data_IF_112866906586
#
_entry.id   IF_112866906586
#
_cell.length_a   1.000
_cell.length_b   1.000
_cell.length_c   1.000
_cell.angle_alpha   90.00
_cell.angle_beta   90.00
_cell.angle_gamma   90.00
#
_symmetry.space_group_name_H-M   'P 1'
#
loop_
_entity.id
_entity.type
_entity.pdbx_description
1 polymer ?
#
# COMPACT_ATOMS: atom_id res chain seq x y z
N UNK A 1 48.14 26.78 14.38
CA UNK A 1 47.28 26.56 12.94
C UNK A 1 47.61 26.67 11.88
N UNK A 2 47.73 25.37 11.31
CA UNK A 2 48.48 25.59 9.80
C UNK A 2 47.33 25.10 8.55
N UNK A 3 47.43 25.71 7.12
CA UNK A 3 47.11 25.23 6.07
C UNK A 3 47.65 23.96 5.72
N UNK A 4 47.40 22.91 5.14
CA UNK A 4 47.87 21.86 3.79
C UNK A 4 47.70 21.91 2.57
N UNK A 5 48.82 22.44 2.37
CA UNK A 5 49.08 22.38 0.81
C UNK A 5 49.70 21.18 0.25
N UNK A 6 48.81 20.83 -0.62
CA UNK A 6 49.10 19.29 -1.40
C UNK A 6 49.93 20.26 -3.19
N UNK A 7 50.77 19.96 -3.26
CA UNK A 7 51.49 20.09 -4.80
C UNK A 7 52.18 18.63 -4.99
N UNK A 8 51.40 18.28 -6.22
CA UNK A 8 51.88 17.04 -7.51
C UNK A 8 53.00 17.65 -8.11
N UNK A 9 54.63 17.52 -8.33
CA UNK A 9 55.51 18.26 -8.76
C UNK A 9 56.37 16.75 -9.18
N UNK A 10 57.44 17.06 -10.15
CA UNK A 10 58.46 16.61 -9.96
C UNK A 10 59.85 16.72 -10.08
N UNK A 11 59.73 18.23 -9.58
CA UNK A 11 60.72 19.39 -8.95
C UNK A 11 60.44 19.86 -7.88
N UNK A 12 60.85 18.74 -6.69
CA UNK A 12 60.12 19.36 -5.24
C UNK A 12 61.31 20.70 -4.99
N UNK A 13 62.56 20.80 -4.97
CA UNK A 13 63.22 21.55 -4.42
C UNK A 13 62.92 22.62 -5.03
N UNK A 14 62.00 23.27 -6.42
CA UNK A 14 61.94 24.26 -6.99
C UNK A 14 60.74 24.57 -6.40
N UNK A 15 59.66 23.98 -6.78
CA UNK A 15 58.61 24.04 -5.99
C UNK A 15 58.92 24.53 -4.57
N UNK A 16 59.61 24.22 -3.80
CA UNK A 16 60.08 23.92 -1.85
C UNK A 16 60.36 25.70 -1.60
N UNK A 17 61.77 25.89 -2.62
CA UNK A 17 61.98 27.18 -2.70
C UNK A 17 61.01 28.33 -3.00
N UNK A 18 60.09 28.35 -4.42
CA UNK A 18 58.73 28.89 -4.46
C UNK A 18 58.30 28.96 -2.88
N UNK A 19 57.79 27.84 -2.46
CA UNK A 19 56.57 27.94 -1.42
C UNK A 19 57.32 28.51 0.02
N UNK A 20 58.86 28.51 -0.19
CA UNK A 20 59.43 29.40 1.23
C UNK A 20 59.94 30.73 0.83
N UNK A 21 60.04 31.34 -0.75
CA UNK A 21 60.26 32.73 -0.81
C UNK A 21 58.75 33.35 0.03
N UNK A 22 57.74 33.20 -0.08
CA UNK A 22 56.26 33.41 0.09
C UNK A 22 56.38 33.37 1.87
N UNK A 23 55.98 31.88 2.13
CA UNK A 23 56.08 31.20 3.63
C UNK A 23 57.50 30.62 4.25
N UNK A 24 58.28 31.70 5.14
CA UNK A 24 59.62 30.69 5.24
C UNK A 24 59.68 30.08 5.88
N UNK A 25 58.58 29.99 7.24
CA UNK A 25 58.22 28.78 8.35
C UNK A 25 57.30 27.76 7.79
N UNK A 26 57.17 27.85 6.30
CA UNK A 26 56.98 26.23 5.77
C UNK A 26 57.71 25.40 5.79
N UNK A 27 57.22 24.06 6.11
CA UNK A 27 57.98 22.29 6.31
C UNK A 27 57.34 21.87 5.40
N UNK A 28 57.87 20.94 4.54
CA UNK A 28 57.32 19.99 3.94
C UNK A 28 57.04 18.74 4.83
N UNK A 29 55.91 18.13 5.39
CA UNK A 29 55.68 16.64 6.12
C UNK A 29 56.14 15.61 5.66
N UNK A 30 56.82 15.27 5.32
CA UNK A 30 57.06 14.03 4.99
C UNK A 30 56.77 13.09 5.67
N UNK A 31 55.69 12.35 5.32
CA UNK A 31 55.42 11.66 6.11
C UNK A 31 55.95 10.08 5.77
N UNK A 32 57.42 9.77 6.40
CA UNK A 32 57.58 8.82 6.27
C UNK A 32 57.78 7.12 6.95
N UNK A 33 56.27 7.28 7.57
CA UNK A 33 55.80 6.27 8.42
C UNK A 33 54.41 5.71 7.32
N UNK A 34 53.86 6.01 6.22
CA UNK A 34 52.98 5.49 5.57
C UNK A 34 53.54 4.72 3.76
N UNK A 35 54.59 4.76 3.74
CA UNK A 35 55.43 4.33 2.58
C UNK A 35 56.01 2.60 2.72
N UNK A 36 53.98 1.89 2.48
CA UNK A 36 54.25 0.63 2.17
C UNK A 36 53.47 -0.06 1.09
N UNK A 37 52.89 0.92 0.73
CA UNK A 37 51.67 0.16 0.08
C UNK A 37 50.90 1.17 -0.54
N UNK A 38 51.58 1.80 -1.95
CA UNK A 38 51.02 2.34 -3.09
C UNK A 38 52.03 2.07 -4.12
N UNK A 39 52.26 1.49 -4.90
CA UNK A 39 52.46 1.21 -6.56
C UNK A 39 52.64 2.05 -7.65
N UNK A 40 52.06 3.36 -7.18
CA UNK A 40 51.42 4.60 -8.29
C UNK A 40 52.32 5.66 -7.33
N UNK A 41 53.15 6.30 -7.71
CA UNK A 41 53.98 7.24 -7.23
C UNK A 41 53.51 8.13 -7.97
N UNK A 42 52.31 8.78 -8.34
CA UNK A 42 52.22 10.71 -8.13
C UNK A 42 53.28 11.49 -7.08
N UNK A 43 54.24 12.00 -7.46
CA UNK A 43 55.36 12.96 -6.45
C UNK A 43 54.59 14.10 -6.04
N UNK A 44 53.80 13.28 -4.78
CA UNK A 44 52.47 14.59 -4.27
C UNK A 44 53.25 14.68 -3.21
N UNK A 45 53.54 16.38 -2.60
CA UNK A 45 54.25 16.27 -1.50
C UNK A 45 53.22 17.72 -0.36
N UNK A 46 53.19 17.43 0.86
CA UNK A 46 52.70 18.37 1.64
C UNK A 46 53.17 19.35 2.52
N UNK A 47 53.23 21.02 2.52
CA UNK A 47 53.62 21.80 2.70
C UNK A 47 52.78 22.19 4.22
N UNK A 48 53.05 22.50 4.86
CA UNK A 48 51.89 22.93 6.59
C UNK A 48 52.74 24.42 6.37
N UNK A 49 51.65 24.68 6.09
CA UNK A 49 51.52 26.85 6.05
C UNK A 49 51.17 27.60 7.06
N UNK A 50 52.28 28.23 7.58
CA UNK A 50 51.58 29.27 8.79
C UNK A 50 50.13 29.68 8.57
N UNK A 51 49.57 30.21 9.24
CA UNK A 51 48.20 31.15 9.18
C UNK A 51 48.66 32.37 9.76
N UNK A 52 49.25 32.74 9.90
CA UNK A 52 50.23 33.92 10.33
C UNK A 52 50.36 34.86 8.57
N UNK A 53 50.61 33.99 7.90
CA UNK A 53 51.36 34.36 6.36
C UNK A 53 49.92 34.39 5.44
N UNK A 54 48.71 34.22 5.97
CA UNK A 54 47.49 34.37 5.25
C UNK A 54 47.71 35.42 4.03
N UNK A 55 47.90 36.57 4.73
CA UNK A 55 47.74 37.87 3.50
C UNK A 55 48.98 37.30 1.81
N UNK A 56 49.57 36.80 2.36
CA UNK A 56 50.50 36.36 1.66
C UNK A 56 50.06 34.81 0.56
N UNK A 57 49.25 34.00 0.99
CA UNK A 57 48.65 32.92 0.32
C UNK A 57 47.75 33.32 -0.49
N UNK A 58 47.77 34.60 -1.11
CA UNK A 58 46.72 34.91 -2.34
C UNK A 58 47.75 34.92 -3.64
N UNK A 59 48.84 35.28 -2.96
CA UNK A 59 49.92 35.72 -3.80
C UNK A 59 50.92 34.59 -4.27
N UNK A 60 50.90 33.92 -3.43
CA UNK A 60 51.71 32.11 -3.39
C UNK A 60 50.78 31.41 -4.36
N UNK A 61 49.22 31.41 -4.36
CA UNK A 61 48.39 30.53 -4.49
C UNK A 61 48.44 30.84 -6.56
N UNK A 62 48.80 31.96 -6.64
CA UNK A 62 48.18 33.00 -7.96
C UNK A 62 49.79 32.50 -8.89
N UNK A 63 51.28 32.38 -7.82
CA UNK A 63 52.09 32.03 -8.79
C UNK A 63 52.10 30.65 -8.70
N UNK A 64 51.69 30.10 -7.90
CA UNK A 64 51.58 28.37 -8.37
C UNK A 64 50.69 28.21 -9.52
N UNK A 65 49.55 28.86 -9.83
CA UNK A 65 48.85 28.69 -10.78
C UNK A 65 49.27 29.03 -12.13
N UNK A 66 50.11 29.82 -12.31
CA UNK A 66 51.34 29.89 -13.56
C UNK A 66 52.56 29.66 -13.65
N UNK A 67 52.65 28.83 -12.66
CA UNK A 67 53.78 27.73 -12.50
C UNK A 67 53.21 26.22 -12.95
N UNK A 68 52.05 26.16 -13.08
CA UNK A 68 50.97 24.74 -13.34
C UNK A 68 51.25 24.63 -14.64
N UNK A 69 52.02 23.41 -14.88
CA UNK A 69 52.41 22.62 -16.50
C UNK A 69 53.69 22.61 -16.43
N UNK A 70 54.15 23.42 -15.92
CA UNK A 70 56.22 23.83 -15.80
C UNK A 70 57.02 23.34 -15.08
N UNK A 71 56.42 23.69 -13.34
CA UNK A 71 56.97 23.08 -12.53
C UNK A 71 56.24 22.05 -11.07
N UNK A 72 54.42 22.43 -11.65
CA UNK A 72 53.79 21.18 -11.08
C UNK A 72 52.54 21.12 -11.75
N UNK A 73 52.17 19.95 -11.62
CA UNK A 73 50.91 19.15 -12.71
C UNK A 73 49.82 20.02 -12.03
N UNK A 74 49.96 19.84 -10.30
CA UNK A 74 48.92 19.99 -9.64
C UNK A 74 48.69 20.40 -8.63
N UNK A 75 47.89 21.55 -7.72
CA UNK A 75 47.72 21.66 -6.16
C UNK A 75 46.76 22.21 -5.86
N UNK A 76 46.84 21.53 -4.67
CA UNK A 76 45.11 21.67 -3.63
C UNK A 76 45.28 22.16 -2.33
N UNK A 77 44.69 23.29 -1.57
CA UNK A 77 45.16 23.60 -0.19
C UNK A 77 43.84 22.91 0.36
N UNK A 78 44.13 22.10 1.22
CA UNK A 78 43.38 21.49 2.27
C UNK A 78 42.99 22.77 3.76
N UNK A 79 42.25 23.17 3.84
CA UNK A 79 41.26 24.08 4.86
C UNK A 79 41.59 22.93 6.31
N UNK A 80 41.96 23.22 7.62
CA UNK A 80 41.62 22.64 8.72
C UNK A 80 40.65 22.27 9.37
N UNK A 81 39.65 21.21 9.33
CA UNK A 81 38.34 20.68 9.67
C UNK A 81 37.89 21.64 10.99
N UNK A 82 37.10 22.38 11.55
CA UNK A 82 36.86 22.75 12.64
C UNK A 82 37.03 21.66 13.98
N UNK A 83 36.78 20.23 13.23
CA UNK A 83 37.29 19.35 14.63
C UNK A 83 39.03 18.95 14.64
N UNK A 84 39.67 19.46 13.69
CA UNK A 84 40.95 19.12 13.53
C UNK A 84 41.51 20.42 14.65
N UNK A 85 40.42 21.79 14.41
CA UNK A 85 40.87 23.34 15.07
C UNK A 85 40.81 23.05 16.45
N UNK A 86 39.42 22.05 16.79
CA UNK A 86 39.50 22.05 18.27
C UNK A 86 40.12 21.00 19.23
N UNK A 87 40.62 19.93 18.00
CA UNK A 87 41.90 19.03 18.94
C UNK A 87 42.74 19.77 19.15
N UNK A 88 43.39 20.67 17.79
CA UNK A 88 44.61 21.49 18.67
C UNK A 88 44.62 22.41 19.17
N UNK A 89 43.88 22.92 19.29
CA UNK A 89 43.54 24.06 20.57
C UNK A 89 43.27 23.11 22.34
N UNK A 90 43.16 21.85 21.90
CA UNK A 90 43.22 21.37 23.05
C UNK A 90 44.10 21.05 23.63
N UNK A 91 45.20 20.53 22.27
CA UNK A 91 46.63 20.30 22.30
C UNK A 91 47.69 21.09 22.91
N UNK A 92 46.87 22.64 22.55
CA UNK A 92 48.01 23.86 22.23
C UNK A 92 47.81 23.67 24.43
N UNK A 93 46.55 23.83 24.77
CA UNK A 93 46.11 23.76 26.56
C UNK A 93 47.02 22.86 26.77
N UNK A 94 47.27 21.68 26.79
CA UNK A 94 47.76 20.58 26.97
C UNK A 94 49.07 21.20 27.47
N UNK A 95 49.73 21.46 26.19
CA UNK A 95 50.86 21.53 26.08
C UNK A 95 51.88 23.04 26.82
N UNK A 96 50.86 23.84 26.87
CA UNK A 96 51.26 25.06 27.74
C UNK A 96 51.25 25.14 29.14
N UNK A 97 50.48 23.88 29.68
CA UNK A 97 50.33 23.39 30.72
C UNK A 97 51.39 22.46 31.38
N UNK A 98 51.83 21.66 30.49
CA UNK A 98 52.89 21.04 30.47
C UNK A 98 54.49 21.56 31.32
N UNK A 99 54.62 22.81 30.33
CA UNK A 99 55.35 23.55 30.12
C UNK A 99 55.99 24.91 31.53
N UNK A 100 55.14 25.07 31.78
CA UNK A 100 54.78 26.44 33.08
C UNK A 100 53.87 26.34 33.73
N UNK A 101 55.10 26.83 34.98
CA UNK A 101 53.78 27.12 36.43
C UNK A 101 53.00 28.23 35.38
N UNK A 102 51.53 28.44 35.51
CA UNK A 102 50.51 29.61 35.05
C UNK A 102 50.78 30.38 35.75
N UNK A 103 51.28 31.54 35.36
CA UNK A 103 51.59 32.90 36.16
C UNK A 103 49.58 33.19 36.77
N UNK A 104 48.96 32.91 37.23
CA UNK A 104 47.49 33.14 37.71
C UNK A 104 46.75 34.55 37.76
N UNK A 105 47.43 35.76 36.80
CA UNK A 105 47.15 36.98 37.23
C UNK A 105 47.00 37.09 35.53
N UNK A 106 46.79 36.76 34.83
CA UNK A 106 46.14 37.25 33.56
C UNK A 106 44.68 36.42 32.33
N UNK A 107 44.03 35.70 33.67
CA UNK A 107 42.77 35.64 33.07
C UNK A 107 41.87 36.25 32.07
N UNK A 108 42.04 36.85 30.43
CA UNK A 108 41.24 36.86 30.15
C UNK A 108 39.65 36.33 30.49
N UNK A 109 39.29 37.43 30.99
CA UNK A 109 37.71 36.92 31.40
C UNK A 109 36.87 37.18 29.88
N UNK A 110 36.60 35.71 29.37
CA UNK A 110 35.76 35.50 28.89
C UNK A 110 34.79 36.00 28.60
N UNK A 111 33.97 36.59 27.60
CA UNK A 111 31.96 37.01 28.01
C UNK A 111 31.62 36.54 28.39
N UNK A 112 31.07 36.97 29.53
CA UNK A 112 30.12 36.29 30.25
C UNK A 112 28.91 35.75 29.36
N UNK A 113 28.82 34.48 28.90
CA UNK A 113 27.82 34.53 27.99
C UNK A 113 26.26 34.09 28.94
N UNK A 114 25.71 35.61 28.63
CA UNK A 114 24.56 35.38 29.32
C UNK A 114 23.73 33.87 28.87
N UNK A 115 23.27 33.65 30.66
CA UNK A 115 22.85 32.32 30.28
C UNK A 115 21.72 32.32 29.60
N UNK A 116 21.54 31.51 28.67
CA UNK A 116 20.43 31.26 27.16
C UNK A 116 19.43 30.38 28.09
N UNK A 117 18.38 30.49 28.24
CA UNK A 117 17.59 29.37 28.95
C UNK A 117 17.38 28.57 27.66
N UNK A 118 17.93 26.95 27.75
CA UNK A 118 17.60 26.09 26.81
C UNK A 118 16.23 25.88 26.53
N UNK A 119 15.68 25.75 25.50
CA UNK A 119 14.25 25.29 25.09
C UNK A 119 14.06 24.34 25.54
N UNK A 120 12.91 23.65 26.58
CA UNK A 120 12.93 22.50 26.35
C UNK A 120 12.72 21.41 25.21
N UNK A 121 13.12 19.92 25.97
CA UNK A 121 13.30 18.98 24.51
C UNK A 121 11.89 19.13 23.67
N UNK A 122 10.95 19.14 24.76
CA UNK A 122 9.62 18.99 23.62
C UNK A 122 9.24 20.24 22.84
N UNK A 123 9.65 21.18 23.20
CA UNK A 123 9.66 22.29 22.23
C UNK A 123 10.98 22.74 21.42
N UNK A 124 11.91 22.12 21.58
CA UNK A 124 13.25 21.61 20.73
C UNK A 124 12.18 20.83 19.14
N UNK A 125 11.84 19.28 20.14
CA UNK A 125 11.14 18.42 19.03
C UNK A 125 10.09 19.09 18.24
N UNK A 126 8.64 19.64 19.15
CA UNK A 126 7.68 20.85 17.90
C UNK A 126 8.20 21.18 16.94
N UNK A 127 9.26 22.13 16.82
CA UNK A 127 9.82 23.58 16.71
C UNK A 127 10.68 22.07 14.92
N UNK A 128 11.54 21.14 15.35
CA UNK A 128 12.02 20.07 14.67
C UNK A 128 10.59 19.55 13.88
N UNK A 129 9.61 19.05 14.13
CA UNK A 129 8.43 18.37 13.75
C UNK A 129 7.87 19.64 12.53
N UNK A 130 7.72 20.89 13.04
CA UNK A 130 6.82 21.50 11.88
C UNK A 130 8.23 21.89 10.70
N UNK A 131 9.49 22.38 11.10
CA UNK A 131 10.29 22.03 10.18
C UNK A 131 10.59 20.89 9.28
N UNK A 132 10.22 19.76 9.69
CA UNK A 132 9.86 18.66 8.59
C UNK A 132 8.72 18.27 8.02
N UNK A 133 7.77 18.84 8.53
CA UNK A 133 6.46 18.90 7.84
C UNK A 133 6.99 19.86 6.60
N UNK A 134 7.42 21.47 6.88
CA UNK A 134 7.64 21.97 5.48
C UNK A 134 8.85 21.46 4.45
N UNK A 135 9.67 20.66 5.28
CA UNK A 135 10.64 19.70 4.09
C UNK A 135 9.57 18.66 3.23
N UNK A 136 8.90 18.07 4.12
CA UNK A 136 8.34 16.58 3.18
C UNK A 136 7.07 17.42 2.12
N UNK A 137 6.74 18.80 2.33
CA UNK A 137 5.71 19.43 1.66
C UNK A 137 6.70 20.02 0.44
N UNK A 138 7.87 20.30 1.00
CA UNK A 138 8.47 20.70 -0.36
C UNK A 138 9.10 19.96 -1.26
N UNK A 139 9.53 18.54 -0.67
CA UNK A 139 10.27 17.45 -1.69
C UNK A 139 8.77 16.88 -2.04
N UNK A 140 8.61 16.99 -3.73
CA UNK A 140 7.62 16.20 -4.08
C UNK A 140 7.51 14.76 -3.66
N UNK A 141 8.80 14.28 -4.08
CA UNK A 141 8.81 13.08 -4.50
C UNK A 141 8.44 11.99 -2.74
N UNK A 142 8.60 12.68 -1.83
CA UNK A 142 8.14 12.53 -0.23
C UNK A 142 6.53 12.49 -0.47
N UNK A 143 6.06 13.59 -0.91
CA UNK A 143 4.15 13.65 -1.41
C UNK A 143 4.05 12.30 -2.28
N UNK A 144 4.81 12.27 -3.26
CA UNK A 144 4.12 11.28 -3.95
C UNK A 144 4.34 9.86 -3.92
N UNK A 145 5.52 9.76 -3.09
CA UNK A 145 5.67 8.27 -2.75
C UNK A 145 4.88 8.05 -1.25
N UNK A 146 4.98 8.61 -0.04
CA UNK A 146 4.07 8.80 0.83
C UNK A 146 2.63 8.60 0.92
N UNK A 147 2.32 9.43 0.21
CA UNK A 147 0.69 9.79 0.02
C UNK A 147 0.19 9.57 -1.39
N UNK A 148 0.38 10.12 -2.43
CA UNK A 148 -0.22 9.87 -4.05
C UNK A 148 0.08 8.74 -4.34
N UNK A 149 1.01 7.80 -4.11
CA UNK A 149 1.27 6.46 -5.15
C UNK A 149 -0.08 5.54 -4.48
N UNK A 150 -0.01 5.50 -2.48
CA UNK A 150 -0.59 4.49 -2.06
C UNK A 150 -2.36 4.85 -2.46
N UNK A 151 -2.63 5.99 -2.43
CA UNK A 151 -3.77 6.54 -3.05
C UNK A 151 -4.22 6.37 -3.91
N UNK A 152 -3.77 6.31 -5.04
CA UNK A 152 -3.55 6.59 -6.66
C UNK A 152 -3.86 4.75 -6.81
N UNK A 153 -2.97 4.16 -6.27
CA UNK A 153 -3.25 2.32 -6.42
C UNK A 153 -4.41 2.41 -5.78
N UNK A 154 -4.91 2.62 -4.56
CA UNK A 154 -6.46 2.05 -4.31
C UNK A 154 -7.43 2.59 -4.89
N UNK A 155 -7.59 4.17 -5.82
CA UNK A 155 -8.34 4.07 -6.56
C UNK A 155 -8.39 3.48 -7.79
N UNK A 156 -7.47 3.05 -8.53
CA UNK A 156 -7.59 2.67 -9.74
C UNK A 156 -7.96 1.18 -8.91
N UNK A 157 -7.58 0.09 -8.67
CA UNK A 157 -8.02 -1.34 -8.11
C UNK A 157 -9.08 -1.29 -7.60
N UNK A 158 -9.22 -0.59 -6.50
CA UNK A 158 -11.02 -1.00 -5.90
C UNK A 158 -12.04 -0.57 -6.93
N UNK A 159 -12.27 -0.32 -7.84
CA UNK A 159 -13.33 -0.28 -8.87
C UNK A 159 -13.39 -1.95 -9.29
N UNK A 160 -11.58 -2.11 -9.87
CA UNK A 160 -11.75 -3.23 -9.96
C UNK A 160 -12.46 -4.78 -9.48
N UNK A 161 -12.16 -4.30 -8.31
CA UNK A 161 -12.26 -5.36 -7.24
C UNK A 161 -14.04 -5.32 -6.81
N UNK A 162 -14.49 -4.04 -6.93
CA UNK A 162 -16.14 -4.18 -6.69
C UNK A 162 -16.75 -5.17 -7.51
N UNK A 163 -15.83 -4.49 -9.29
CA UNK A 163 -16.87 -5.17 -10.47
C UNK A 163 -16.85 -6.35 -10.27
N UNK A 164 -15.79 -7.29 -9.39
CA UNK A 164 -15.24 -8.46 -9.16
C UNK A 164 -16.55 -9.01 -8.30
N UNK A 165 -16.86 -8.36 -7.53
CA UNK A 165 -17.76 -8.75 -6.31
C UNK A 165 -19.04 -8.48 -6.77
N UNK A 166 -19.63 -8.17 -7.91
CA UNK A 166 -21.04 -7.32 -8.28
C UNK A 166 -21.44 -8.52 -9.22
N UNK A 167 -20.18 -9.69 -9.35
CA UNK A 167 -20.99 -10.62 -10.48
C UNK A 167 -21.54 -11.41 -9.67
N UNK A 168 -21.22 -11.71 -8.58
CA UNK A 168 -21.89 -12.82 -7.96
C UNK A 168 -23.47 -12.60 -7.57
N UNK A 169 -23.94 -11.33 -7.24
CA UNK A 169 -25.39 -10.88 -6.83
C UNK A 169 -26.59 -11.37 -8.22
N UNK A 170 -26.02 -12.64 -8.73
CA UNK A 170 -28.36 -12.73 -9.72
C UNK A 170 -29.10 -13.24 -8.82
N UNK A 171 -29.31 -12.26 -8.39
CA UNK A 171 -30.93 -12.53 -7.96
C UNK A 171 -32.27 -12.95 -8.70
N UNK A 172 -32.00 -12.11 -9.64
CA UNK A 172 -33.14 -12.02 -11.29
C UNK A 172 -33.09 -13.09 -11.92
N UNK A 173 -34.70 -13.88 -11.25
CA UNK A 173 -35.61 -15.12 -11.76
C UNK A 173 -35.62 -14.71 -13.22
N UNK A 174 -35.05 -15.17 -14.13
CA UNK A 174 -35.17 -15.30 -15.54
C UNK A 174 -36.46 -16.45 -16.03
N UNK A 175 -37.13 -15.92 -16.65
CA UNK A 175 -38.66 -16.61 -16.69
C UNK A 175 -38.09 -17.58 -18.31
N UNK A 176 -38.41 -18.36 -18.61
CA UNK A 176 -38.27 -19.44 -19.73
C UNK A 176 -39.34 -19.56 -20.51
N UNK A 177 -39.07 -19.14 -21.17
CA UNK A 177 -40.32 -19.19 -22.32
C UNK A 177 -39.57 -19.42 -23.72
N UNK A 178 -40.75 -19.40 -25.14
CA UNK A 178 -39.85 -19.59 -26.19
C UNK A 178 -39.59 -18.41 -26.68
N UNK A 179 -40.34 -17.60 -25.75
CA UNK A 179 -39.27 -15.66 -26.25
C UNK A 179 -38.34 -15.46 -25.94
N UNK A 180 -37.39 -16.37 -25.40
CA UNK A 180 -35.69 -16.36 -25.43
C UNK A 180 -35.17 -16.63 -26.21
N UNK A 181 -35.91 -17.35 -27.46
CA UNK A 181 -35.45 -18.23 -28.45
C UNK A 181 -36.32 -17.46 -29.96
N UNK A 182 -37.28 -15.81 -29.76
CA UNK A 182 -37.83 -14.95 -30.70
C UNK A 182 -37.24 -15.59 -32.29
N UNK A 183 -35.81 -15.69 -32.18
CA UNK A 183 -35.46 -14.85 -33.81
C UNK A 183 -35.10 -17.05 -34.29
N UNK A 184 -35.27 -18.05 -33.61
CA UNK A 184 -35.06 -19.40 -33.61
C UNK A 184 -36.21 -19.80 -34.44
N UNK A 185 -36.14 -21.12 -35.05
CA UNK A 185 -36.95 -22.37 -35.23
C UNK A 185 -37.18 -23.14 -34.10
N UNK A 186 -38.55 -23.79 -34.20
CA UNK A 186 -38.70 -25.12 -33.32
C UNK A 186 -39.65 -25.94 -34.72
N UNK A 187 -39.43 -27.52 -34.46
CA UNK A 187 -39.84 -28.22 -35.26
C UNK A 187 -40.77 -29.26 -34.30
N UNK A 188 -41.54 -29.75 -35.21
CA UNK A 188 -42.77 -30.48 -34.78
C UNK A 188 -42.81 -31.84 -36.39
N UNK A 189 -42.69 -32.84 -35.59
CA UNK A 189 -42.49 -33.58 -36.45
C UNK A 189 -43.97 -34.52 -36.07
N UNK A 190 -45.05 -34.04 -36.87
CA UNK A 190 -46.48 -34.64 -37.12
C UNK A 190 -46.20 -35.97 -37.47
N UNK A 191 -45.55 -36.50 -38.64
CA UNK A 191 -45.36 -37.71 -39.02
C UNK A 191 -45.30 -38.79 -38.54
N UNK A 192 -44.38 -38.71 -37.29
CA UNK A 192 -44.17 -39.58 -36.07
C UNK A 192 -44.92 -39.16 -34.75
N UNK A 193 -46.22 -38.31 -34.79
CA UNK A 193 -47.20 -37.90 -33.81
C UNK A 193 -48.47 -37.97 -34.10
N UNK A 194 -48.73 -39.68 -34.82
CA UNK A 194 -50.02 -39.13 -35.57
C UNK A 194 -51.53 -39.36 -34.46
N UNK A 195 -50.91 -40.01 -33.02
CA UNK A 195 -52.18 -40.01 -32.41
C UNK A 195 -52.42 -38.13 -31.51
N UNK A 196 -51.09 -37.87 -31.22
CA UNK A 196 -50.74 -36.09 -30.57
C UNK A 196 -51.31 -35.56 -31.38
N UNK A 197 -51.45 -35.33 -33.02
CA UNK A 197 -52.12 -34.62 -33.83
C UNK A 197 -53.62 -33.93 -34.00
N UNK A 198 -53.90 -35.21 -33.21
CA UNK A 198 -55.38 -34.75 -33.44
C UNK A 198 -56.28 -34.34 -32.19
N UNK A 199 -55.03 -34.23 -31.39
CA UNK A 199 -55.13 -33.28 -30.11
C UNK A 199 -54.51 -31.96 -29.71
N UNK A 200 -53.21 -32.06 -30.23
CA UNK A 200 -52.46 -30.56 -30.41
C UNK A 200 -52.29 -30.30 -31.55
N UNK A 201 -53.46 -29.75 -31.97
CA UNK A 201 -53.15 -29.33 -33.28
C UNK A 201 -52.72 -28.41 -33.56
N UNK A 202 -51.73 -28.43 -34.87
CA UNK A 202 -50.46 -27.57 -34.99
C UNK A 202 -50.85 -25.95 -34.57
N UNK A 203 -51.73 -25.19 -34.60
CA UNK A 203 -52.17 -24.05 -34.57
C UNK A 203 -52.35 -23.62 -33.04
N UNK A 204 -52.45 -24.86 -32.41
CA UNK A 204 -52.42 -24.61 -30.29
C UNK A 204 -51.00 -24.47 -30.30
N UNK A 205 -50.10 -25.74 -31.01
CA UNK A 205 -48.43 -25.52 -30.89
C UNK A 205 -48.14 -24.06 -31.17
N UNK A 206 -48.36 -24.17 -32.46
CA UNK A 206 -47.63 -22.73 -32.78
C UNK A 206 -48.60 -21.20 -32.11
N UNK A 207 -48.91 -21.24 -31.22
CA UNK A 207 -49.41 -20.00 -30.08
C UNK A 207 -48.57 -20.15 -29.25
N UNK A 208 -48.31 -20.88 -28.87
CA UNK A 208 -46.84 -21.27 -27.62
C UNK A 208 -45.61 -20.52 -28.01
N UNK A 209 -45.38 -20.41 -29.36
CA UNK A 209 -44.07 -20.45 -30.10
C UNK A 209 -44.02 -18.61 -30.42
N UNK A 210 -42.99 -17.97 -30.07
CA UNK A 210 -42.68 -16.79 -30.62
C UNK A 210 -42.84 -16.78 -32.29
N UNK A 211 -43.80 -15.56 -32.79
CA UNK A 211 -43.38 -15.27 -34.01
C UNK A 211 -42.08 -14.61 -34.53
N UNK A 212 -41.82 -15.37 -35.78
CA UNK A 212 -40.38 -14.38 -36.07
C UNK A 212 -40.90 -13.57 -36.26
N UNK A 213 -40.24 -12.40 -37.09
CA UNK A 213 -40.14 -11.06 -37.33
C UNK A 213 -40.63 -11.06 -38.87
N UNK A 214 -40.46 -11.56 -40.13
CA UNK A 214 -40.89 -12.20 -41.13
C UNK A 214 -41.75 -13.47 -41.43
N UNK A 215 -42.15 -14.28 -40.77
CA UNK A 215 -42.66 -15.08 -41.01
C UNK A 215 -44.28 -15.45 -39.89
N UNK A 216 -45.15 -16.34 -40.54
CA UNK A 216 -46.36 -16.33 -39.59
C UNK A 216 -46.25 -17.48 -38.32
N UNK A 217 -45.02 -18.41 -38.59
CA UNK A 217 -44.88 -19.45 -37.50
C UNK A 217 -43.45 -19.41 -37.35
N UNK A 218 -42.87 -19.63 -36.40
CA UNK A 218 -41.27 -20.34 -36.10
C UNK A 218 -41.51 -21.74 -35.42
N UNK A 219 -42.40 -22.51 -36.15
CA UNK A 219 -43.05 -23.69 -36.08
C UNK A 219 -43.17 -24.15 -37.85
N UNK A 220 -42.08 -24.92 -37.81
CA UNK A 220 -41.66 -26.12 -38.99
C UNK A 220 -42.05 -27.80 -38.85
N UNK A 221 -42.45 -28.05 -39.89
CA UNK A 221 -43.23 -29.84 -39.77
C UNK A 221 -42.48 -30.25 -40.48
N UNK A 222 -40.69 -30.58 -40.02
CA UNK A 222 -39.92 -31.66 -40.71
C UNK A 222 -40.16 -33.23 -40.06
N UNK A 223 -39.75 -34.26 -40.39
CA UNK A 223 -39.72 -35.23 -39.88
C UNK A 223 -38.75 -35.40 -39.34
N UNK A 224 -38.46 -36.34 -38.50
CA UNK A 224 -36.87 -36.40 -37.75
C UNK A 224 -35.75 -36.77 -38.99
N UNK A 225 -35.61 -37.50 -40.11
CA UNK A 225 -35.23 -37.60 -41.09
C UNK A 225 -34.71 -36.59 -42.18
N UNK A 226 -35.73 -35.37 -42.31
CA UNK A 226 -35.55 -34.44 -42.50
C UNK A 226 -34.54 -33.46 -41.72
N UNK A 227 -34.97 -33.18 -40.30
CA UNK A 227 -34.28 -32.56 -39.72
C UNK A 227 -33.14 -32.83 -39.45
N UNK A 228 -32.41 -34.04 -39.09
CA UNK A 228 -30.74 -35.11 -39.64
C UNK A 228 -30.34 -34.57 -41.17
N UNK A 229 -30.85 -34.07 -41.87
CA UNK A 229 -30.23 -33.90 -43.11
C UNK A 229 -29.64 -32.44 -42.82
N UNK A 230 -31.46 -31.71 -42.26
CA UNK A 230 -31.15 -30.16 -41.99
C UNK A 230 -29.50 -29.55 -40.99
N UNK A 231 -29.97 -30.37 -40.20
CA UNK A 231 -29.02 -29.75 -38.71
C UNK A 231 -27.44 -29.95 -39.50
N UNK A 232 -27.06 -30.81 -40.52
CA UNK A 232 -25.99 -30.56 -41.11
C UNK A 232 -25.59 -29.80 -42.24
N UNK A 233 -26.73 -28.71 -42.67
CA UNK A 233 -26.15 -28.04 -43.51
C UNK A 233 -26.42 -26.56 -42.78
N UNK A 234 -27.37 -26.51 -41.89
CA UNK A 234 -27.33 -24.96 -41.42
C UNK A 234 -26.03 -24.66 -40.60
N UNK A 235 -25.73 -23.16 -41.32
CA UNK A 235 -24.50 -22.87 -41.17
C UNK A 235 -24.44 -21.10 -40.43
N UNK A 236 -25.77 -21.17 -40.92
CA UNK A 236 -25.82 -19.50 -40.06
C UNK A 236 -27.28 -19.65 -39.96
N UNK A 237 -27.96 -18.89 -38.72
CA UNK A 237 -29.21 -18.01 -38.38
C UNK A 237 -30.17 -18.82 -39.18
N UNK A 238 -31.42 -18.36 -38.52
CA UNK A 238 -32.02 -18.86 -37.53
C UNK A 238 -32.28 -20.30 -37.34
N UNK A 239 -31.21 -20.71 -36.13
CA UNK A 239 -30.94 -22.62 -35.55
C UNK A 239 -32.33 -22.62 -35.25
N UNK A 240 -32.19 -24.32 -35.35
CA UNK A 240 -33.43 -25.07 -34.59
C UNK A 240 -33.21 -24.95 -33.05
N UNK A 241 -34.12 -24.54 -32.06
CA UNK A 241 -34.31 -25.18 -30.36
C UNK A 241 -34.38 -26.43 -30.19
N UNK A 242 -35.46 -26.33 -30.44
CA UNK A 242 -36.01 -28.24 -30.59
C UNK A 242 -36.40 -28.79 -32.12
N UNK A 243 -36.82 -29.92 -31.94
CA UNK A 243 -37.40 -30.64 -32.62
C UNK A 243 -38.40 -32.02 -31.83
N UNK A 244 -39.81 -31.88 -32.05
CA UNK A 244 -40.23 -32.77 -31.22
C UNK A 244 -41.29 -33.74 -31.19
N UNK A 245 -41.57 -35.10 -31.35
CA UNK A 245 -42.88 -35.36 -31.34
C UNK A 245 -43.24 -35.93 -30.20
N UNK A 246 -44.60 -36.99 -30.38
CA UNK A 246 -45.10 -37.60 -29.36
C UNK A 246 -46.06 -38.26 -29.60
N UNK A 247 -46.52 -39.24 -28.71
CA UNK A 247 -47.42 -40.32 -28.87
C UNK A 247 -48.42 -40.05 -27.38
N UNK A 248 -49.70 -40.46 -27.76
CA UNK A 248 -50.40 -40.35 -26.78
C UNK A 248 -51.17 -42.38 -26.15
N UNK A 249 -50.60 -42.60 -25.21
CA UNK A 249 -51.25 -44.53 -24.86
C UNK A 249 -51.57 -43.96 -23.37
N UNK A 250 -53.09 -44.25 -23.81
CA UNK A 250 -53.89 -44.38 -21.79
C UNK A 250 -54.07 -43.12 -21.18
N UNK A 251 -54.45 -42.02 -21.86
CA UNK A 251 -53.95 -40.53 -21.24
C UNK A 251 -52.62 -40.16 -20.96
N UNK A 252 -51.26 -41.04 -21.26
CA UNK A 252 -49.94 -41.02 -20.78
C UNK A 252 -49.67 -40.24 -21.88
N UNK A 253 -48.70 -38.89 -22.16
CA UNK A 253 -48.37 -38.23 -23.28
C UNK A 253 -47.07 -38.56 -22.79
N UNK A 254 -46.36 -38.95 -24.15
CA UNK A 254 -44.98 -39.52 -24.44
C UNK A 254 -44.37 -38.34 -25.24
N UNK A 255 -43.28 -38.05 -25.02
CA UNK A 255 -42.88 -36.33 -25.96
C UNK A 255 -41.35 -36.89 -25.98
N UNK A 256 -40.86 -37.01 -27.43
CA UNK A 256 -39.55 -37.33 -27.90
C UNK A 256 -39.33 -35.53 -28.20
N UNK A 257 -37.54 -35.51 -27.50
CA UNK A 257 -37.41 -34.32 -27.67
C UNK A 257 -35.97 -34.07 -27.99
N UNK A 258 -35.61 -34.21 -29.49
CA UNK A 258 -34.63 -33.67 -29.66
C UNK A 258 -34.19 -32.02 -29.56
N UNK A 259 -33.37 -31.59 -28.70
CA UNK A 259 -33.06 -30.44 -27.97
C UNK A 259 -31.16 -29.95 -28.93
N UNK A 260 -31.30 -28.95 -28.83
CA UNK A 260 -29.99 -28.24 -29.29
C UNK A 260 -29.01 -27.96 -27.90
N UNK A 261 -28.32 -28.73 -27.51
CA UNK A 261 -27.25 -28.52 -26.47
C UNK A 261 -26.52 -27.13 -26.35
N UNK A 262 -26.49 -26.74 -27.62
CA UNK A 262 -25.53 -25.32 -27.28
C UNK A 262 -26.83 -24.12 -26.99
N UNK A 263 -27.82 -24.18 -26.42
CA UNK A 263 -28.65 -23.42 -26.16
C UNK A 263 -29.25 -24.51 -24.90
N UNK A 264 -28.74 -23.44 -24.12
CA UNK A 264 -28.79 -24.05 -22.30
C UNK A 264 -30.35 -24.20 -22.10
N UNK A 265 -31.35 -23.26 -22.81
CA UNK A 265 -32.49 -23.59 -22.15
C UNK A 265 -33.74 -23.78 -23.06
N UNK A 266 -32.61 -24.68 -24.34
CA UNK A 266 -33.63 -25.28 -25.40
C UNK A 266 -34.54 -26.18 -24.51
N UNK A 267 -34.48 -27.32 -24.02
CA UNK A 267 -35.50 -28.06 -23.20
C UNK A 267 -36.07 -27.73 -22.68
N UNK A 268 -36.13 -26.57 -21.22
CA UNK A 268 -37.11 -26.79 -20.47
C UNK A 268 -38.04 -24.98 -21.11
N UNK A 269 -37.13 -24.60 -21.93
CA UNK A 269 -38.77 -23.79 -23.08
C UNK A 269 -39.43 -24.85 -23.82
N UNK A 270 -38.92 -25.67 -24.51
CA UNK A 270 -39.76 -26.39 -25.11
C UNK A 270 -40.91 -27.47 -24.37
N UNK A 271 -40.39 -28.24 -23.55
CA UNK A 271 -41.15 -28.74 -22.04
C UNK A 271 -42.42 -27.55 -21.70
N UNK A 272 -41.50 -26.35 -21.05
CA UNK A 272 -43.00 -25.09 -20.87
C UNK A 272 -43.63 -25.19 -22.15
N UNK A 273 -43.74 -24.62 -23.29
CA UNK A 273 -44.54 -24.57 -24.48
C UNK A 273 -45.35 -25.80 -24.60
N UNK A 274 -45.15 -27.07 -24.69
CA UNK A 274 -45.86 -28.27 -24.97
C UNK A 274 -46.92 -28.69 -23.93
N UNK A 275 -46.54 -28.16 -22.03
CA UNK A 275 -47.32 -28.06 -21.51
C UNK A 275 -48.28 -27.10 -21.85
N UNK A 276 -48.07 -25.71 -21.96
CA UNK A 276 -48.94 -24.92 -22.35
C UNK A 276 -50.13 -24.91 -23.46
N UNK A 277 -49.30 -25.90 -24.24
CA UNK A 277 -50.42 -26.32 -25.85
C UNK A 277 -51.45 -27.35 -24.88
N UNK A 278 -50.88 -28.09 -24.16
CA UNK A 278 -51.75 -29.19 -23.14
C UNK A 278 -53.02 -28.47 -22.69
N UNK A 279 -52.74 -27.74 -21.78
CA UNK A 279 -53.07 -26.77 -20.92
C UNK A 279 -54.30 -26.12 -21.85
N UNK A 280 -53.94 -25.49 -22.76
CA UNK A 280 -54.56 -24.87 -24.03
C UNK A 280 -55.66 -25.73 -24.70
N UNK A 281 -55.55 -27.33 -25.02
CA UNK A 281 -56.09 -27.83 -25.94
C UNK A 281 -57.26 -28.19 -24.80
N UNK A 282 -56.89 -28.58 -23.42
CA UNK A 282 -58.16 -28.68 -22.36
C UNK A 282 -59.05 -27.65 -21.45
N UNK A 283 -58.59 -26.68 -22.82
CA UNK A 283 -59.71 -25.29 -22.54
C UNK A 283 -58.94 -24.99 -20.94
N UNK A 284 -58.05 -24.99 -20.45
CA UNK A 284 -57.79 -23.76 -19.29
C UNK A 284 -56.73 -22.76 -20.30
N UNK A 285 -57.35 -21.59 -19.34
CA UNK A 285 -56.89 -20.51 -19.43
C UNK A 285 -55.54 -20.32 -19.32
N UNK A 286 -55.44 -20.88 -17.99
CA UNK A 286 -54.30 -20.66 -17.05
C UNK A 286 -53.07 -21.17 -17.75
N UNK A 287 -51.34 -20.07 -17.51
CA UNK A 287 -50.48 -20.45 -17.81
C UNK A 287 -48.92 -20.99 -16.85
N UNK A 288 -48.63 -21.81 -17.42
CA UNK A 288 -47.46 -22.56 -16.60
C UNK A 288 -46.32 -22.06 -16.69
N UNK A 289 -45.90 -20.79 -16.15
CA UNK A 289 -44.70 -20.41 -16.14
C UNK A 289 -43.90 -20.61 -15.29
N UNK A 290 -42.46 -21.25 -15.96
CA UNK A 290 -41.34 -21.88 -15.64
C UNK A 290 -40.03 -20.52 -15.22
N UNK A 291 -39.31 -20.70 -14.09
CA UNK A 291 -38.37 -19.65 -13.82
C UNK A 291 -37.63 -20.38 -13.65
N UNK A 292 -36.10 -19.62 -14.42
CA UNK A 292 -34.74 -20.17 -13.66
C UNK A 292 -34.41 -19.53 -12.77
N UNK A 293 -33.65 -19.79 -11.55
CA UNK A 293 -33.09 -19.48 -10.26
C UNK A 293 -31.78 -20.09 -9.90
N UNK A 294 -31.25 -19.44 -10.51
CA UNK A 294 -29.67 -20.49 -9.88
C UNK A 294 -29.76 -20.32 -8.05
N UNK A 295 -29.49 -21.25 -7.10
CA UNK A 295 -29.27 -21.22 -6.00
C UNK A 295 -28.33 -20.32 -5.67
N UNK A 296 -28.17 -19.20 -4.93
CA UNK A 296 -27.11 -18.90 -4.77
C UNK A 296 -25.70 -20.14 -3.80
N UNK A 297 -25.53 -20.05 -4.75
CA UNK A 297 -24.30 -20.94 -4.23
C UNK A 297 -23.01 -20.20 -4.18
N UNK A 298 -22.69 -19.97 -2.35
CA UNK A 298 -21.59 -19.79 -2.12
C UNK A 298 -20.55 -20.50 -2.51
N UNK A 299 -20.13 -19.54 -3.93
CA UNK A 299 -18.86 -19.64 -4.38
C UNK A 299 -17.85 -19.08 -3.43
N UNK A 300 -17.51 -19.65 -2.27
CA UNK A 300 -16.90 -19.65 -1.00
C UNK A 300 -15.03 -19.31 -1.20
N UNK A 301 -14.62 -20.14 -2.66
CA UNK A 301 -13.54 -20.31 -2.99
C UNK A 301 -13.02 -19.18 -3.69
N UNK A 302 -14.06 -18.54 -4.90
CA UNK A 302 -14.00 -17.26 -5.27
C UNK A 302 -13.66 -16.51 -4.34
N UNK A 303 -14.68 -16.15 -3.89
CA UNK A 303 -14.82 -14.99 -2.84
C UNK A 303 -13.78 -14.66 -1.69
N UNK A 304 -12.97 -15.72 -1.17
CA UNK A 304 -11.85 -15.54 -0.20
C UNK A 304 -10.80 -15.40 -1.16
N UNK A 305 -10.84 -15.76 -2.43
CA UNK A 305 -9.75 -15.35 -3.43
C UNK A 305 -9.37 -13.93 -3.54
N UNK A 306 -10.96 -13.43 -3.79
CA UNK A 306 -10.64 -12.36 -4.50
C UNK A 306 -10.94 -11.01 -2.81
N UNK A 307 -11.03 -11.83 -1.50
CA UNK A 307 -11.09 -10.93 -0.23
C UNK A 307 -9.79 -11.09 -0.10
N UNK A 308 -9.05 -12.35 0.07
CA UNK A 308 -7.64 -12.11 0.20
C UNK A 308 -6.70 -11.85 -0.34
N UNK A 309 -7.38 -11.35 -1.97
CA UNK A 309 -6.28 -10.16 -2.38
C UNK A 309 -6.29 -8.99 -2.32
N UNK A 310 -7.98 -9.10 -1.88
CA UNK A 310 -8.02 -7.20 -1.58
C UNK A 310 -7.34 -7.11 -0.69
N UNK A 311 -7.30 -7.49 0.57
CA UNK A 311 -6.50 -7.83 2.12
C UNK A 311 -5.28 -7.48 1.94
N UNK A 312 -4.75 -8.29 0.95
CA UNK A 312 -3.16 -7.79 0.72
C UNK A 312 -2.65 -6.79 0.01
N UNK A 313 -3.54 -6.05 -0.88
CA UNK A 313 -3.30 -4.97 -1.71
C UNK A 313 -3.46 -4.05 -0.45
N UNK A 314 -4.55 -4.08 0.50
CA UNK A 314 -4.72 -3.21 1.47
C UNK A 314 -3.04 -3.22 2.51
N UNK A 315 -3.10 -4.00 2.45
CA UNK A 315 -1.72 -4.39 3.54
C UNK A 315 -0.62 -3.62 2.61
N UNK A 316 -0.38 -4.41 1.56
CA UNK A 316 0.75 -3.50 0.60
C UNK A 316 0.70 -1.57 0.76
N UNK A 317 -0.44 -1.16 0.73
CA UNK A 317 -0.66 -0.04 0.72
C UNK A 317 -0.33 1.09 1.82
N UNK A 318 -0.22 0.07 2.89
CA UNK A 318 -0.20 0.72 4.15
C UNK A 318 1.32 0.36 4.74
N UNK A 319 1.86 -0.11 4.49
CA UNK A 319 3.33 -0.90 4.21
C UNK A 319 4.19 0.14 3.41
N UNK A 320 3.56 0.58 2.56
CA UNK A 320 4.69 1.27 1.50
C UNK A 320 5.02 2.88 2.47
N UNK A 321 4.02 3.49 2.58
CA UNK A 321 4.76 4.52 3.45
C UNK A 321 5.84 4.35 4.37
N UNK A 322 5.40 3.22 5.42
CA UNK A 322 6.27 2.83 5.97
C UNK A 322 8.19 2.98 6.05
N UNK A 323 8.23 1.97 4.85
CA UNK A 323 9.30 1.68 4.12
C UNK A 323 10.04 3.07 4.08
N UNK A 324 9.45 3.48 3.36
CA UNK A 324 9.78 5.23 3.10
C UNK A 324 10.31 6.00 4.12
N UNK A 325 9.41 5.77 5.17
CA UNK A 325 9.91 6.58 6.23
C UNK A 325 10.88 6.22 6.54
N UNK A 326 11.45 4.88 7.28
CA UNK A 326 12.60 4.81 7.19
C UNK A 326 13.67 4.61 6.19
N UNK A 327 13.76 4.76 5.14
CA UNK A 327 14.40 5.26 4.34
C UNK A 327 15.02 6.58 4.54
N UNK A 328 14.20 7.82 5.13
CA UNK A 328 14.72 9.20 4.94
C UNK A 328 15.34 9.13 6.40
N UNK A 329 14.98 8.21 7.42
CA UNK A 329 16.31 8.41 8.58
C UNK A 329 17.32 7.90 7.97
N UNK A 330 17.22 6.86 7.41
CA UNK A 330 18.72 6.31 7.18
C UNK A 330 19.27 7.24 6.12
N UNK A 331 19.18 8.15 5.76
CA UNK A 331 19.49 9.19 4.72
C UNK A 331 19.65 10.32 4.88
N UNK A 332 19.00 10.46 6.36
CA UNK A 332 19.31 11.78 7.58
C UNK A 332 20.77 11.38 7.75
N UNK A 333 20.69 10.32 8.15
CA UNK A 333 22.17 9.85 9.20
C UNK A 333 23.05 9.69 8.07
N UNK A 334 22.89 9.25 6.82
CA UNK A 334 24.25 8.99 5.19
C UNK A 334 24.65 10.54 5.54
N UNK A 335 23.77 11.52 5.59
CA UNK A 335 24.20 13.03 5.23
C UNK A 335 24.93 13.81 6.49
N UNK A 336 25.14 12.98 7.44
CA UNK A 336 25.19 13.73 9.13
C UNK A 336 25.00 14.63 9.42
N UNK A 337 23.43 14.65 8.91
CA UNK A 337 22.13 16.05 9.52
C UNK A 337 22.03 15.95 10.64
N UNK A 338 22.12 15.04 11.41
CA UNK A 338 21.58 14.25 13.03
C UNK A 338 22.93 14.94 13.21
N UNK A 339 24.12 14.66 13.14
CA UNK A 339 25.34 14.75 13.60
C UNK A 339 25.54 16.74 13.87
N UNK A 340 25.18 17.21 12.41
CA UNK A 340 25.13 18.88 12.60
C UNK A 340 23.92 19.37 13.48
N UNK A 341 22.32 18.76 13.68
CA UNK A 341 21.71 18.84 14.50
C UNK A 341 21.98 18.68 16.19
N UNK A 342 22.87 17.67 16.24
CA UNK A 342 23.63 17.56 17.98
C UNK A 342 24.72 18.77 18.10
N UNK A 343 25.21 19.22 17.11
CA UNK A 343 26.37 19.86 17.31
C UNK A 343 25.82 21.57 17.19
N UNK A 344 24.58 21.63 16.45
CA UNK A 344 23.49 22.89 17.27
C UNK A 344 22.38 22.53 18.61
N UNK A 345 23.39 21.85 19.25
CA UNK A 345 22.51 21.69 20.58
C UNK A 345 21.45 20.79 20.79
N UNK A 346 20.79 20.28 19.70
CA UNK A 346 19.92 19.58 20.05
C UNK A 346 19.75 18.24 20.61
N UNK A 347 19.39 17.62 21.43
CA UNK A 347 18.96 17.00 22.51
C UNK A 347 18.81 15.31 21.25
N UNK A 348 19.31 14.07 21.24
CA UNK A 348 18.83 13.28 20.35
C UNK A 348 17.44 12.78 20.59
N UNK A 349 16.94 12.48 22.08
CA UNK A 349 15.81 12.37 22.29
C UNK A 349 14.73 13.70 21.73
N UNK A 350 15.04 14.55 21.53
CA UNK A 350 13.97 15.33 20.45
C UNK A 350 14.21 15.08 19.51
N UNK A 351 15.22 14.90 18.72
CA UNK A 351 14.99 14.54 17.58
C UNK A 351 14.19 13.31 17.25
N UNK A 352 14.23 12.45 18.00
CA UNK A 352 13.56 10.75 17.69
C UNK A 352 11.83 11.13 18.05
N UNK A 353 11.74 12.69 18.84
CA UNK A 353 10.36 12.61 19.18
C UNK A 353 9.86 13.12 18.02
N UNK A 354 10.74 14.11 17.26
CA UNK A 354 10.17 15.04 16.26
C UNK A 354 10.22 13.92 14.83
N UNK A 355 10.93 13.39 15.00
CA UNK A 355 10.93 12.15 13.84
C UNK A 355 8.95 11.52 13.99
N UNK A 356 8.81 10.76 15.21
CA UNK A 356 7.60 9.53 15.41
C UNK A 356 6.45 10.95 14.99
N UNK A 357 6.79 12.26 15.40
CA UNK A 357 5.59 13.40 15.40
C UNK A 357 5.11 13.37 13.94
N UNK A 358 6.36 13.45 12.93
CA UNK A 358 5.78 13.87 11.47
C UNK A 358 5.30 12.86 11.27
N UNK A 359 6.45 11.63 11.38
CA UNK A 359 6.03 10.84 10.79
C UNK A 359 4.33 9.95 10.64
N UNK A 360 4.31 10.24 11.96
CA UNK A 360 3.23 9.72 12.70
C UNK A 360 1.92 10.31 11.82
N UNK A 361 2.21 11.62 11.83
CA UNK A 361 1.32 12.76 11.08
C UNK A 361 1.07 12.79 9.18
N UNK A 362 1.73 12.07 8.57
CA UNK A 362 1.95 12.17 7.12
C UNK A 362 1.02 10.48 7.66
N UNK A 363 1.50 9.78 8.19
CA UNK A 363 0.89 8.63 7.76
C UNK A 363 -0.43 8.71 8.29
N UNK A 364 -1.05 9.24 9.34
CA UNK A 364 -2.45 9.66 9.72
C UNK A 364 -3.31 10.17 8.38
N UNK A 365 -2.98 11.37 7.82
CA UNK A 365 -3.17 12.00 6.20
C UNK A 365 -3.28 10.93 5.54
N UNK A 366 -2.01 9.91 5.56
CA UNK A 366 -2.53 9.06 4.12
C UNK A 366 -3.69 8.10 4.13
N UNK A 367 -3.51 7.61 5.92
CA UNK A 367 -4.74 6.53 6.41
C UNK A 367 -6.33 7.43 5.49
N UNK A 368 -6.19 8.63 6.39
CA UNK A 368 -7.64 9.54 6.09
C UNK A 368 -8.01 9.32 4.27
N UNK A 369 -6.59 9.62 3.88
CA UNK A 369 -6.96 9.61 1.98
C UNK A 369 -7.18 8.30 1.47
N UNK A 370 -6.75 7.09 2.14
CA UNK A 370 -7.01 5.81 1.51
C UNK A 370 -8.74 5.37 1.78
N UNK A 371 -8.81 5.98 3.05
CA UNK A 371 -10.28 5.70 3.63
C UNK A 371 -11.28 6.54 2.23
N UNK A 372 -11.36 7.17 1.82
CA UNK A 372 -11.71 8.22 1.26
C UNK A 372 -12.20 7.31 -0.56
N UNK A 373 -11.40 6.64 -0.94
CA UNK A 373 -11.76 5.96 -1.65
C UNK A 373 -12.91 5.02 -1.76
N UNK A 374 -13.05 4.51 -0.08
CA UNK A 374 -13.88 3.49 0.05
C UNK A 374 -15.27 3.54 0.45
N UNK A 375 -15.87 5.02 0.89
CA UNK A 375 -16.41 5.53 0.32
C UNK A 375 -17.16 5.97 -0.99
N UNK A 376 -16.10 6.83 -1.43
CA UNK A 376 -16.58 7.33 -2.99
C UNK A 376 -17.12 6.13 -3.97
N UNK A 377 -16.15 4.89 -3.79
CA UNK A 377 -16.98 3.69 -4.65
C UNK A 377 -17.84 3.29 -4.04
N UNK A 378 -18.47 2.90 -2.31
CA UNK A 378 -19.39 2.48 -2.01
C UNK A 378 -19.11 1.01 -2.07
N UNK A 379 -17.84 0.55 -1.29
CA UNK A 379 -17.31 -0.86 -1.31
C UNK A 379 -18.43 -1.61 -0.34
N UNK A 380 -19.29 -2.23 -0.80
CA UNK A 380 -19.79 -2.86 0.56
C UNK A 380 -19.64 -4.04 0.81
N UNK A 381 -18.60 -4.83 0.21
CA UNK A 381 -18.18 -6.24 0.50
C UNK A 381 -16.86 -5.34 1.98
N UNK A 382 -16.45 -4.47 2.00
CA UNK A 382 -15.76 -3.61 3.84
C UNK A 382 -16.87 -3.26 4.41
N UNK A 383 -17.85 -2.84 3.80
CA UNK A 383 -19.13 -2.25 5.13
C UNK A 383 -20.01 -3.71 5.35
N UNK A 384 -20.11 -4.41 4.48
CA UNK A 384 -20.92 -5.87 5.20
C UNK A 384 -19.67 -6.86 6.01
N UNK A 385 -18.14 -6.74 5.96
CA UNK A 385 -17.58 -7.53 6.43
C UNK A 385 -17.29 -6.87 8.10
N UNK A 386 -17.76 -5.26 8.47
CA UNK A 386 -17.68 -4.42 9.08
C UNK A 386 -18.95 -4.83 9.73
N UNK A 387 -19.73 -4.82 9.52
CA UNK A 387 -20.83 -5.42 9.75
C UNK A 387 -21.69 -6.74 10.33
N UNK A 388 -20.98 -7.48 9.36
CA UNK A 388 -21.19 -8.69 9.85
C UNK A 388 -20.16 -9.51 10.83
N UNK A 389 -19.09 -8.29 11.18
CA UNK A 389 -18.03 -8.99 12.09
C UNK A 389 -18.38 -8.25 13.49
N UNK A 390 -19.59 -7.25 13.09
CA UNK A 390 -20.74 -6.96 14.18
C UNK A 390 -21.56 -7.91 14.92
N UNK A 391 -22.43 -8.71 13.97
CA UNK A 391 -23.17 -9.41 14.36
C UNK A 391 -22.44 -10.73 14.50
N UNK A 392 -21.70 -11.01 14.14
CA UNK A 392 -20.62 -12.91 14.51
C UNK A 392 -20.10 -12.41 15.85
N UNK A 393 -19.39 -11.21 15.94
CA UNK A 393 -18.84 -11.25 17.50
C UNK A 393 -19.78 -10.43 18.87
N UNK A 394 -21.02 -10.30 18.04
CA UNK A 394 -22.18 -10.65 18.91
C UNK A 394 -23.07 -11.81 18.96
N UNK A 395 -22.89 -12.56 18.23
CA UNK A 395 -23.48 -13.78 18.14
C UNK A 395 -22.90 -15.30 18.70
N UNK A 396 -21.41 -15.37 18.26
CA UNK A 396 -20.73 -17.24 19.34
C UNK A 396 -19.80 -16.93 20.30
N UNK A 397 -19.83 -17.69 21.15
CA UNK A 397 -18.98 -18.27 22.57
C UNK A 397 -17.29 -17.59 22.75
N UNK A 398 -17.54 -17.38 24.27
CA UNK A 398 -16.64 -16.59 24.90
C UNK A 398 -14.74 -16.92 24.34
N UNK A 399 -14.83 -18.42 23.85
CA UNK A 399 -13.45 -18.96 23.33
C UNK A 399 -12.64 -17.88 22.26
N UNK A 400 -13.11 -17.35 21.29
CA UNK A 400 -13.10 -16.82 20.00
C UNK A 400 -12.70 -15.22 20.41
N UNK A 401 -13.75 -14.49 20.99
CA UNK A 401 -13.41 -13.15 22.02
C UNK A 401 -11.46 -13.47 22.82
N UNK A 402 -11.12 -15.03 23.32
CA UNK A 402 -9.92 -14.45 23.99
C UNK A 402 -8.74 -14.05 23.08
N UNK A 403 -8.94 -15.59 22.13
CA UNK A 403 -7.86 -15.81 21.07
C UNK A 403 -7.97 -14.51 19.88
N UNK A 404 -9.22 -13.55 19.65
CA UNK A 404 -8.88 -12.67 19.02
C UNK A 404 -8.60 -11.49 19.79
N UNK A 405 -8.85 -11.25 21.03
CA UNK A 405 -8.28 -10.29 22.34
C UNK A 405 -6.66 -10.49 21.84
N UNK A 406 -6.36 -11.65 22.34
CA UNK A 406 -4.61 -11.67 22.00
C UNK A 406 -4.00 -11.54 20.95
N UNK A 407 -4.98 -12.02 19.80
CA UNK A 407 -4.37 -11.41 18.54
C UNK A 407 -4.03 -10.14 17.89
N UNK A 408 -5.32 -9.47 18.63
CA UNK A 408 -5.35 -7.85 18.74
C UNK A 408 -4.40 -7.34 19.62
N UNK A 409 -3.48 -7.80 20.79
CA UNK A 409 -2.82 -7.84 21.82
C UNK A 409 -1.60 -7.41 21.05
N UNK A 410 -1.31 -8.75 19.90
CA UNK A 410 0.02 -9.12 19.15
C UNK A 410 0.09 -7.99 17.71
N UNK A 411 -1.38 -7.67 17.38
CA UNK A 411 -0.80 -6.69 16.44
C UNK A 411 -1.06 -5.21 16.30
N UNK A 412 -1.40 -5.03 17.65
CA UNK A 412 -1.60 -3.44 18.32
C UNK A 412 -0.12 -3.30 18.90
N UNK A 413 0.32 -4.56 19.41
CA UNK A 413 2.08 -4.39 19.77
C UNK A 413 2.98 -3.86 18.92
N UNK A 414 2.34 -4.79 17.50
CA UNK A 414 3.62 -4.45 16.37
C UNK A 414 3.46 -3.16 15.69
N UNK A 415 2.01 -2.83 15.79
CA UNK A 415 1.21 -1.74 14.78
C UNK A 415 0.48 -0.97 15.78
N UNK A 416 1.12 -0.14 16.56
CA UNK A 416 0.37 0.62 17.26
C UNK A 416 -0.54 1.56 17.20
N UNK A 417 -0.33 1.96 15.41
CA UNK A 417 -1.60 2.30 14.92
C UNK A 417 -2.84 1.51 14.80
N UNK A 418 -2.87 0.44 14.66
CA UNK A 418 -3.97 -0.47 14.58
C UNK A 418 -5.08 -0.68 16.28
N UNK A 419 -4.28 -0.61 17.33
CA UNK A 419 -5.04 -0.45 18.16
C UNK A 419 -5.65 1.01 18.46
N UNK A 420 -5.32 2.13 18.00
CA UNK A 420 -6.01 3.28 18.22
C UNK A 420 -7.20 3.40 17.41
N UNK A 421 -6.95 3.21 16.24
CA UNK A 421 -8.54 2.29 14.97
C UNK A 421 -9.21 1.41 15.71
N UNK A 422 -9.03 0.75 16.58
CA UNK A 422 -9.88 -0.73 17.23
C UNK A 422 -9.97 0.03 18.63
N UNK A 423 -9.81 0.94 19.44
CA UNK A 423 -10.30 1.52 20.44
C UNK A 423 -11.26 2.40 19.73
N UNK A 424 -11.33 3.38 19.14
CA UNK A 424 -11.64 3.91 18.19
C UNK A 424 -13.05 3.60 17.87
N UNK A 425 -12.91 2.41 17.21
CA UNK A 425 -14.18 1.57 16.91
C UNK A 425 -15.25 0.84 18.04
N UNK A 426 -14.69 0.21 19.31
CA UNK A 426 -14.96 -0.02 20.32
C UNK A 426 -15.89 0.68 20.98
N UNK A 427 -15.59 1.85 21.34
CA UNK A 427 -15.94 3.31 21.36
C UNK A 427 -17.32 3.99 21.12
N UNK A 428 -17.27 3.31 19.42
CA UNK A 428 -18.33 3.71 18.91
C UNK A 428 -19.55 3.01 19.32
N UNK A 429 -18.53 1.78 19.14
CA UNK A 429 -20.03 0.58 18.82
C UNK A 429 -20.82 0.39 20.26
N UNK A 430 -19.71 1.06 21.84
CA UNK A 430 -20.41 0.88 23.01
C UNK A 430 -21.28 2.26 23.48
N UNK A 431 -20.98 3.17 22.28
CA UNK A 431 -22.08 4.59 22.18
C UNK A 431 -23.47 4.11 21.88
N UNK A 432 -23.26 3.15 20.49
CA UNK A 432 -24.60 2.29 19.84
C UNK A 432 -25.01 1.79 20.75
N UNK A 433 -25.02 0.79 21.15
CA UNK A 433 -25.47 -0.32 22.30
C UNK A 433 -25.72 0.45 23.59
N UNK A 434 -25.21 1.36 23.93
CA UNK A 434 -25.86 2.35 25.53
C UNK A 434 -27.38 3.50 24.55
N UNK A 435 -27.20 3.42 23.53
CA UNK A 435 -28.26 4.07 22.94
C UNK A 435 -29.47 3.29 22.25
N UNK A 436 -28.94 1.95 22.28
CA UNK A 436 -29.96 1.03 21.60
C UNK A 436 -31.01 0.10 22.71
N UNK A 437 -29.94 -0.07 23.78
CA UNK A 437 -30.28 -0.99 24.81
C UNK A 437 -30.28 -0.43 26.05
N UNK A 438 -29.85 0.79 26.21
CA UNK A 438 -29.71 1.71 27.91
C UNK A 438 -28.72 0.83 28.56
N UNK A 439 -27.88 0.62 27.95
CA UNK A 439 -26.55 -0.08 29.07
C UNK A 439 -25.57 0.85 29.35
N UNK A 440 -25.66 1.14 31.06
CA UNK A 440 -25.20 2.10 31.74
C UNK A 440 -23.29 2.16 31.11
N UNK A 441 -23.67 3.74 30.62
CA UNK A 441 -21.96 3.90 30.72
C UNK A 441 -21.20 4.22 32.05
N UNK A 442 -20.48 3.04 32.42
CA UNK A 442 -19.24 2.97 33.03
C UNK A 442 -18.04 2.51 32.86
N UNK A 443 -17.13 3.20 33.24
CA UNK A 443 -15.82 2.81 33.05
C UNK A 443 -15.10 1.76 32.96
N UNK A 444 -15.66 0.69 34.11
CA UNK A 444 -15.22 -0.82 34.04
C UNK A 444 -15.87 -1.43 33.19
N UNK A 445 -17.15 -0.36 32.90
CA UNK A 445 -17.75 -1.26 31.74
C UNK A 445 -17.03 -1.39 30.26
N UNK A 446 -16.25 0.08 30.00
CA UNK A 446 -15.35 -0.07 28.70
C UNK A 446 -13.82 -0.73 28.84
N UNK A 447 -14.12 -1.05 30.03
CA UNK A 447 -12.56 -2.04 30.21
C UNK A 447 -12.87 -3.25 30.01
N UNK A 448 -13.65 -3.75 30.33
CA UNK A 448 -14.42 -5.70 29.96
C UNK A 448 -13.32 -5.88 28.48
N UNK A 449 -12.76 -7.13 29.16
CA UNK A 449 -12.46 -7.79 27.65
C UNK A 449 -13.22 -8.30 26.64
N UNK A 450 -14.31 -8.37 26.62
CA UNK A 450 -14.91 -8.34 25.80
C UNK A 450 -15.26 -7.26 24.57
N UNK A 451 -15.08 -5.99 25.28
CA UNK A 451 -14.61 -5.41 24.01
C UNK A 451 -13.69 -4.59 23.92
N UNK A 452 -12.69 -5.41 23.84
CA UNK A 452 -11.11 -5.42 23.37
C UNK A 452 -10.40 -4.13 23.60
N UNK A 453 -10.97 -2.84 24.38
CA UNK A 453 -10.07 -1.69 24.70
C UNK A 453 -9.38 -1.91 25.70
N UNK A 454 -9.54 -2.53 27.05
CA UNK A 454 -8.50 -3.18 27.62
C UNK A 454 -7.42 -3.57 27.27
N UNK A 455 -7.45 -4.50 25.85
CA UNK A 455 -6.15 -5.46 25.22
C UNK A 455 -5.79 -4.83 24.52
N UNK A 456 -5.82 -3.45 23.66
CA UNK A 456 -5.13 -2.36 23.20
C UNK A 456 -4.51 -1.68 24.22
N UNK A 457 -5.05 -0.91 25.05
CA UNK A 457 -4.32 -0.35 26.36
C UNK A 457 -3.28 -0.88 26.88
N UNK A 458 -3.11 -2.49 27.42
CA UNK A 458 -2.49 -3.43 27.77
C UNK A 458 -1.33 -3.25 26.75
N UNK A 459 -1.72 -3.80 25.43
CA UNK A 459 -0.76 -4.00 24.22
C UNK A 459 0.62 -2.31 24.21
N UNK A 460 -0.41 -1.57 23.97
CA UNK A 460 0.31 -0.19 24.05
C UNK A 460 0.99 0.41 25.28
N UNK A 461 1.26 -0.36 26.62
CA UNK A 461 1.88 -0.67 27.56
C UNK A 461 2.93 -1.10 28.00
N UNK A 462 3.03 -2.20 26.61
CA UNK A 462 3.93 -3.24 26.48
C UNK A 462 4.74 -2.42 25.44
N UNK A 463 4.64 -2.12 24.45
CA UNK A 463 5.37 -1.67 23.52
C UNK A 463 5.51 -0.35 23.82
N UNK A 464 5.17 0.63 24.88
CA UNK A 464 6.16 1.36 25.62
C UNK A 464 7.41 1.03 26.36
N UNK A 465 6.89 -0.23 27.16
CA UNK A 465 8.07 -0.35 27.82
C UNK A 465 9.17 -1.14 27.16
N UNK A 466 8.82 -2.09 26.09
CA UNK A 466 9.96 -2.55 24.85
C UNK A 466 10.66 -1.44 24.49
N UNK A 467 9.90 -0.53 23.92
CA UNK A 467 10.45 0.98 23.24
C UNK A 467 11.82 1.55 24.24
N UNK A 468 11.16 1.57 25.69
CA UNK A 468 11.77 1.99 26.88
C UNK A 468 13.12 1.44 26.90
N UNK A 469 12.82 0.00 26.77
CA UNK A 469 14.14 -0.79 26.85
C UNK A 469 15.15 -0.60 26.13
N UNK A 470 14.62 -0.59 24.44
CA UNK A 470 15.33 -0.60 23.75
C UNK A 470 16.12 0.77 23.58
N UNK A 471 15.65 1.90 23.88
CA UNK A 471 16.23 3.05 23.93
C UNK A 471 17.72 2.73 25.14
N UNK A 472 17.15 2.14 25.93
CA UNK A 472 18.11 1.93 27.48
C UNK A 472 19.46 1.22 26.79
N UNK A 473 18.86 -0.18 26.31
CA UNK A 473 19.91 -0.68 25.24
C UNK A 473 21.14 0.16 24.83
N UNK A 474 20.45 0.65 23.51
CA UNK A 474 21.36 1.70 22.85
C UNK A 474 21.86 2.59 23.42
N UNK A 475 22.13 2.77 24.15
CA UNK A 475 22.27 3.73 25.46
C UNK A 475 23.45 3.47 26.33
N UNK A 476 23.64 1.82 26.56
CA UNK A 476 24.79 1.42 26.85
C UNK A 476 25.68 1.05 25.82
N UNK A 477 25.54 1.28 24.76
CA UNK A 477 26.81 0.78 23.69
C UNK A 477 27.49 1.84 23.26
N UNK A 478 26.96 2.73 23.46
CA UNK A 478 27.73 4.53 23.05
C UNK A 478 28.73 4.92 24.87
#
# INVERSE_FOLDING_TARGET
MKYSLEVETQHFEEVDKLIKQYITNAYNLVDKTEIEHSYFSQNIYSWKLSMNDSNKLSTLLRDLENEKNKLLVNFSINVPLLEELFINLEKEIEEEYNGKIPDQNKAIELPQNKNVKRPGTLKAALRLSSYRIRIYIRKITYIFLSILIPVTTFCVFLPIFKDQYNIYDFDEKMRISSSLYKNHQWNYDIQNSPSINNILSQHLVQQEFSKHSNSSSSLDLYTENEMNKLYQSIKSEPYYVSSFSGDINDNIYHFNINYNDSMVHSLPATINALINSILSFSNVNDTIQVNYHTFKAQRTFDVYSVSSLTSLFIYFNYLFPLFYYGTNVIRERSQNLLKQLQLNGISNKSYWISVLITDHFVFLVTCVLILMPFVIFKFIPLLEALSSGLEIEAANTDDVTYYTSFLVLLIASLIPNYGLVRVLKSLINFGIEHNAVGSEISFLNILIIKRQVSTCFISSVIVIGIYIYLLKSQNKKI
#
